data_IF_639036208341
#
_entry.id   IF_639036208341
#
_cell.length_a   1.000
_cell.length_b   1.000
_cell.length_c   1.000
_cell.angle_alpha   90.00
_cell.angle_beta   90.00
_cell.angle_gamma   90.00
#
_symmetry.space_group_name_H-M   'P 1'
#
loop_
_entity.id
_entity.type
_entity.pdbx_description
1 polymer ?
#
# COMPACT_ATOMS: atom_id res chain seq x y z
N UNK A 1 23.23 6.89 17.37
CA UNK A 1 22.04 5.07 16.77
C UNK A 1 20.25 5.32 17.23
N UNK A 2 20.36 6.37 18.29
CA UNK A 2 19.13 6.83 18.63
C UNK A 2 18.19 7.31 17.95
N UNK A 3 18.70 8.24 16.78
CA UNK A 3 17.57 8.96 16.00
C UNK A 3 17.87 7.71 14.79
N UNK A 4 18.31 7.01 14.30
CA UNK A 4 18.13 5.80 13.44
C UNK A 4 17.22 4.63 14.43
N UNK A 5 17.30 4.34 15.45
CA UNK A 5 16.27 3.64 16.04
C UNK A 5 14.89 4.13 16.39
N UNK A 6 15.00 5.34 16.64
CA UNK A 6 13.43 6.12 16.41
C UNK A 6 12.64 5.94 14.94
N UNK A 7 13.79 6.05 14.22
CA UNK A 7 13.10 5.88 13.03
C UNK A 7 12.14 4.25 13.08
N UNK A 8 12.70 3.38 13.33
CA UNK A 8 12.04 2.05 13.18
C UNK A 8 11.74 1.73 14.49
N UNK A 9 10.69 2.48 15.08
CA UNK A 9 10.07 2.30 16.16
C UNK A 9 9.36 0.82 16.41
N UNK A 10 9.37 -0.09 15.51
CA UNK A 10 8.23 -1.29 15.57
C UNK A 10 9.42 -2.62 15.38
N UNK A 11 10.62 -2.49 15.27
CA UNK A 11 11.50 -3.65 15.21
C UNK A 11 11.95 -3.92 16.26
N UNK A 12 11.91 -4.81 16.41
CA UNK A 12 12.66 -5.80 17.24
C UNK A 12 13.97 -6.56 16.68
N UNK A 13 15.04 -6.23 17.32
CA UNK A 13 16.08 -7.23 16.93
C UNK A 13 16.48 -8.33 18.03
N UNK A 14 17.11 -9.20 17.68
CA UNK A 14 17.39 -10.59 18.11
C UNK A 14 18.39 -10.24 19.15
N UNK A 15 18.71 -11.05 20.33
CA UNK A 15 19.43 -10.72 21.33
C UNK A 15 20.98 -11.31 21.09
N UNK A 16 21.16 -11.76 19.97
CA UNK A 16 22.35 -12.24 19.35
C UNK A 16 23.25 -11.34 18.56
N UNK A 17 22.49 -10.11 17.90
CA UNK A 17 23.36 -9.26 17.27
C UNK A 17 23.62 -8.25 18.16
N UNK A 18 25.13 -8.29 17.76
CA UNK A 18 26.13 -7.09 18.21
C UNK A 18 25.83 -5.76 17.85
N UNK A 19 26.06 -4.69 18.65
CA UNK A 19 25.33 -3.56 18.29
C UNK A 19 26.40 -2.82 16.87
N UNK A 20 27.41 -3.30 16.09
CA UNK A 20 28.11 -3.04 14.79
C UNK A 20 27.14 -3.56 13.69
N UNK A 21 26.73 -5.07 13.84
CA UNK A 21 25.32 -5.65 13.26
C UNK A 21 23.80 -5.29 13.05
N UNK A 22 23.18 -4.61 14.30
CA UNK A 22 22.66 -3.83 14.18
C UNK A 22 22.47 -2.10 13.58
N UNK A 23 23.72 -1.55 14.04
CA UNK A 23 24.08 -0.57 12.94
C UNK A 23 24.01 -0.69 11.52
N UNK A 24 24.63 -1.64 11.08
CA UNK A 24 24.84 -1.68 9.53
C UNK A 24 23.46 -2.19 8.95
N UNK A 25 22.51 -2.73 9.75
CA UNK A 25 21.33 -3.51 9.51
C UNK A 25 20.38 -2.10 8.85
N UNK A 26 20.45 -1.56 9.98
CA UNK A 26 19.26 0.21 9.75
C UNK A 26 20.11 1.17 8.87
N UNK A 27 21.34 1.16 8.72
CA UNK A 27 22.15 1.90 7.57
C UNK A 27 21.68 1.44 6.25
N UNK A 28 21.68 0.11 6.04
CA UNK A 28 21.14 -0.51 4.90
C UNK A 28 19.93 -0.21 4.44
N UNK A 29 18.66 -0.40 5.37
CA UNK A 29 17.44 -0.50 5.52
C UNK A 29 17.23 1.32 4.95
N UNK A 30 17.47 2.09 5.61
CA UNK A 30 17.61 3.15 5.69
C UNK A 30 18.60 4.13 3.91
N UNK A 31 19.00 3.13 3.83
CA UNK A 31 19.62 3.04 2.44
C UNK A 31 18.75 2.84 1.12
N UNK A 32 18.34 1.78 1.13
CA UNK A 32 17.18 1.10 0.76
C UNK A 32 15.82 1.26 0.70
N UNK A 33 15.34 2.71 2.18
CA UNK A 33 14.22 3.25 2.07
C UNK A 33 12.81 2.84 1.00
N UNK A 34 13.47 3.58 -0.49
CA UNK A 34 12.41 3.52 -1.26
C UNK A 34 11.99 2.05 -2.04
N UNK A 35 12.66 0.84 -1.96
CA UNK A 35 12.74 -0.43 -2.08
C UNK A 35 12.01 -1.10 -1.73
N UNK A 36 11.09 -0.30 -0.45
CA UNK A 36 10.28 -0.91 1.08
C UNK A 36 8.79 -0.38 0.42
N UNK A 37 7.61 -1.17 0.56
CA UNK A 37 6.41 -0.19 0.10
C UNK A 37 6.25 0.05 1.86
N UNK A 38 6.90 1.42 2.16
CA UNK A 38 6.12 2.18 3.38
C UNK A 38 4.86 2.74 2.51
N UNK A 39 3.95 2.79 3.65
CA UNK A 39 2.88 3.42 3.76
C UNK A 39 2.87 5.07 3.13
N UNK A 40 3.69 5.72 3.06
CA UNK A 40 4.22 7.24 2.66
C UNK A 40 4.01 7.78 1.25
N UNK A 41 4.26 6.33 0.08
CA UNK A 41 4.20 6.15 -0.91
C UNK A 41 3.38 5.80 -1.99
N UNK A 42 3.05 6.33 -3.00
CA UNK A 42 2.04 5.70 -3.45
C UNK A 42 1.95 4.67 -4.27
N UNK A 43 1.73 3.29 -3.39
CA UNK A 43 1.31 1.90 -4.34
C UNK A 43 1.33 2.22 -6.17
N UNK A 44 2.32 1.66 -7.12
CA UNK A 44 2.10 1.54 -8.50
C UNK A 44 2.06 2.61 -9.12
N UNK A 45 3.33 3.52 -8.47
CA UNK A 45 3.68 5.28 -9.24
C UNK A 45 4.44 4.50 -10.33
N UNK A 46 5.27 3.66 -11.06
CA UNK A 46 5.64 2.75 -11.99
C UNK A 46 4.74 3.14 -13.39
N UNK A 47 5.46 4.35 -13.71
CA UNK A 47 4.99 4.39 -15.34
C UNK A 47 5.11 3.74 -16.32
N UNK A 48 4.49 3.40 -17.19
CA UNK A 48 4.74 2.87 -18.53
C UNK A 48 4.17 1.32 -18.22
N UNK A 49 3.17 0.72 -17.45
CA UNK A 49 2.54 -0.51 -17.41
C UNK A 49 1.50 -0.69 -17.45
N UNK A 50 0.92 0.40 -18.23
CA UNK A 50 -0.94 1.09 -18.97
C UNK A 50 -1.29 -0.33 -19.63
N UNK A 51 -2.00 -0.72 -18.70
CA UNK A 51 -3.12 -2.21 -19.42
C UNK A 51 -3.72 -1.09 -20.45
N UNK A 52 -3.41 -1.89 -21.49
CA UNK A 52 -5.00 -1.84 -22.75
C UNK A 52 -5.49 -2.69 -22.86
N UNK A 53 -7.04 -2.72 -22.19
CA UNK A 53 -8.06 -3.50 -22.53
C UNK A 53 -9.08 -3.17 -23.37
N UNK A 54 -8.61 -4.35 -24.62
CA UNK A 54 -9.97 -4.07 -25.16
C UNK A 54 -11.03 -4.96 -25.44
N UNK A 55 -12.11 -5.03 -25.82
CA UNK A 55 -13.22 -5.50 -25.70
C UNK A 55 -13.92 -5.56 -26.94
N UNK A 56 -13.46 -6.76 -27.23
CA UNK A 56 -14.28 -7.63 -28.41
C UNK A 56 -15.61 -7.54 -28.60
N UNK A 57 -16.29 -7.20 -27.82
CA UNK A 57 -17.77 -7.21 -27.98
C UNK A 57 -18.31 -6.15 -28.07
N UNK A 58 -19.13 -5.92 -29.11
CA UNK A 58 -20.18 -4.38 -28.76
C UNK A 58 -20.79 -4.52 -27.67
N UNK A 59 -20.59 -3.10 -26.85
CA UNK A 59 -20.93 -2.63 -25.56
C UNK A 59 -21.76 -3.36 -24.63
N UNK A 60 -21.20 -4.05 -23.51
CA UNK A 60 -21.81 -4.99 -22.93
C UNK A 60 -22.96 -4.68 -21.78
N UNK A 61 -24.24 -5.46 -22.03
CA UNK A 61 -25.32 -5.02 -20.97
C UNK A 61 -26.21 -3.54 -21.36
N UNK A 62 -27.25 -3.18 -21.36
CA UNK A 62 -28.21 -2.13 -21.91
C UNK A 62 -28.04 -1.54 -20.20
N UNK A 63 -28.20 0.20 -19.89
CA UNK A 63 -27.73 0.41 -18.61
C UNK A 63 -29.25 -0.04 -17.72
N UNK A 64 -30.22 -0.49 -18.57
CA UNK A 64 -31.44 -0.49 -17.57
C UNK A 64 -31.46 -2.15 -16.75
N UNK A 65 -30.16 -3.09 -17.17
CA UNK A 65 -30.27 -4.57 -16.53
C UNK A 65 -28.87 -4.27 -15.75
N UNK A 66 -28.33 -2.87 -15.59
CA UNK A 66 -27.19 -3.02 -13.92
C UNK A 66 -28.06 -2.76 -13.14
N UNK A 67 -27.61 -3.64 -12.16
CA UNK A 67 -28.19 -4.25 -10.99
C UNK A 67 -28.06 -2.92 -9.99
N UNK A 68 -28.38 -2.66 -8.81
CA UNK A 68 -28.18 -1.69 -8.30
C UNK A 68 -26.95 -2.29 -7.13
N UNK A 69 -26.25 -1.61 -6.51
CA UNK A 69 -25.14 -2.42 -5.72
C UNK A 69 -25.99 -2.81 -4.58
N UNK A 70 -25.81 -4.12 -4.16
CA UNK A 70 -26.54 -4.87 -2.66
C UNK A 70 -26.73 -3.90 -1.64
N UNK A 71 -27.54 -3.84 -0.95
CA UNK A 71 -27.29 -3.05 0.65
C UNK A 71 -26.46 -3.39 1.37
N UNK A 72 -25.61 -2.58 1.74
CA UNK A 72 -24.45 -3.27 2.93
C UNK A 72 -24.48 -2.26 3.76
N UNK A 73 -24.31 -3.03 5.25
CA UNK A 73 -24.20 -2.39 6.91
C UNK A 73 -23.58 -1.02 6.66
N UNK A 74 -24.19 -0.55 7.99
CA UNK A 74 -23.38 0.98 8.11
C UNK A 74 -21.97 0.82 8.58
N UNK A 75 -21.72 -0.06 9.06
CA UNK A 75 -20.16 -0.35 9.62
C UNK A 75 -19.37 -0.86 8.47
N UNK A 76 -20.03 -1.75 7.73
CA UNK A 76 -19.28 -2.13 6.04
C UNK A 76 -18.88 -0.51 5.48
N UNK A 77 -19.73 -0.02 5.04
CA UNK A 77 -19.60 1.46 4.50
C UNK A 77 -19.36 2.11 4.95
N UNK A 78 -18.79 2.68 6.50
CA UNK A 78 -17.98 3.59 7.08
C UNK A 78 -16.30 2.89 6.43
N UNK A 79 -16.13 1.36 6.92
CA UNK A 79 -15.20 0.96 6.80
C UNK A 79 -14.32 1.01 5.28
N UNK A 80 -15.22 0.58 4.07
CA UNK A 80 -15.33 1.17 2.80
C UNK A 80 -14.79 2.37 2.47
N UNK A 81 -15.57 3.45 3.11
CA UNK A 81 -15.48 4.67 3.02
C UNK A 81 -13.98 5.22 3.40
N UNK A 82 -13.33 5.06 4.29
CA UNK A 82 -11.79 5.00 4.71
C UNK A 82 -10.84 4.75 3.64
N UNK A 83 -10.50 3.69 3.05
CA UNK A 83 -9.97 3.04 1.84
C UNK A 83 -10.48 3.43 0.64
N UNK A 84 -11.40 3.98 0.66
CA UNK A 84 -11.96 4.64 -0.58
C UNK A 84 -11.07 6.10 -0.82
N UNK A 85 -11.16 6.60 0.97
CA UNK A 85 -10.09 8.04 0.99
C UNK A 85 -9.01 8.02 0.77
N UNK A 86 -9.03 7.11 0.99
CA UNK A 86 -6.98 6.77 0.94
C UNK A 86 -6.70 6.68 0.00
N UNK A 87 -6.90 5.49 -1.17
CA UNK A 87 -7.32 5.61 -2.83
C UNK A 87 -7.06 6.44 -3.58
N UNK A 88 -8.10 7.94 -2.85
CA UNK A 88 -8.01 8.46 -3.83
C UNK A 88 -7.47 10.26 -3.51
N UNK A 89 -6.58 10.02 -2.39
CA UNK A 89 -5.49 10.98 -2.24
C UNK A 89 -4.22 10.97 -2.80
#
# INVERSE_FOLDING_TARGET
>A
MEKLLNEFREGQFKTTLTSKHKLNLLKMLRKNRPAFALGEEPLGKNRGHDIQLYSDAERHYPPMLRRPPYPESLETRKGIEKHINDSLK
#
